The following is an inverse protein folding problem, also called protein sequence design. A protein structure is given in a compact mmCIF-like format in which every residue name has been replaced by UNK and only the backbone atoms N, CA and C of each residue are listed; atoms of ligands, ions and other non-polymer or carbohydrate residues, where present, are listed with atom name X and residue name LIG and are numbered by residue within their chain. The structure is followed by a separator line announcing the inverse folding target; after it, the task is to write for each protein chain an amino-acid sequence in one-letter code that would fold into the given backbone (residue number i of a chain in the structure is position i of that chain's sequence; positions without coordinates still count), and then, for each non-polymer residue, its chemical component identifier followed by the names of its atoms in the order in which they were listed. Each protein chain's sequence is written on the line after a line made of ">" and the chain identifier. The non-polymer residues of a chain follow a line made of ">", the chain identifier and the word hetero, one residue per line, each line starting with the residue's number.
data_IF_037916666034
#
_entry.id   IF_037916666034
#
_cell.length_a   1.000
_cell.length_b   1.000
_cell.length_c   1.000
_cell.angle_alpha   90.00
_cell.angle_beta   90.00
_cell.angle_gamma   90.00
#
_symmetry.space_group_name_H-M   'P 1'
#
loop_
_entity.id
_entity.type
_entity.pdbx_description
1 polymer ?
#
# COMPACT_ATOMS: atom_id res chain seq x y z
N UNK A 1 2.81 -25.10 28.70
CA UNK A 1 2.50 -24.55 27.32
C UNK A 1 2.47 -23.03 27.74
N UNK A 2 4.29 -22.76 27.87
CA UNK A 2 4.44 -21.21 27.51
C UNK A 2 3.67 -20.67 26.39
N UNK A 3 2.56 -19.78 26.70
CA UNK A 3 1.86 -19.07 25.49
C UNK A 3 2.69 -18.07 24.57
N UNK A 4 3.35 -18.89 23.45
CA UNK A 4 3.89 -17.94 22.62
C UNK A 4 3.18 -16.90 22.33
N UNK A 5 3.64 -15.46 23.05
CA UNK A 5 2.58 -14.37 22.70
C UNK A 5 2.79 -13.75 20.90
N UNK A 6 1.72 -14.19 20.41
CA UNK A 6 2.03 -13.97 18.95
C UNK A 6 2.09 -12.12 19.16
N UNK A 7 3.20 -11.97 18.53
CA UNK A 7 3.94 -10.77 18.58
C UNK A 7 3.03 -9.64 17.08
N UNK A 8 2.12 -9.58 17.99
CA UNK A 8 0.82 -8.42 16.69
C UNK A 8 1.56 -6.45 16.94
N UNK A 9 1.71 -6.33 16.04
CA UNK A 9 1.68 -5.08 15.95
C UNK A 9 0.62 -4.02 16.03
N UNK A 10 0.09 -3.95 17.38
CA UNK A 10 -0.96 -3.55 17.64
C UNK A 10 -1.10 -1.95 17.13
N UNK A 11 -0.27 -0.86 16.97
CA UNK A 11 0.06 0.00 17.03
C UNK A 11 -0.48 0.42 14.75
N UNK A 12 -0.18 -0.53 14.12
CA UNK A 12 -0.41 -0.70 13.13
C UNK A 12 -1.68 -1.35 12.40
N UNK A 13 -2.37 -2.23 13.45
CA UNK A 13 -3.57 -2.13 13.10
C UNK A 13 -4.59 -1.28 13.62
N UNK A 14 -4.29 -0.50 14.69
CA UNK A 14 -4.90 0.17 15.57
C UNK A 14 -4.79 1.56 13.94
N UNK A 15 -3.83 2.16 13.16
CA UNK A 15 -3.68 2.95 12.13
C UNK A 15 -4.05 2.48 10.41
N UNK A 16 -4.61 1.37 10.62
CA UNK A 16 -5.02 0.93 9.91
C UNK A 16 -6.60 0.93 9.88
N UNK A 17 -6.72 0.60 11.27
CA UNK A 17 -8.34 0.57 11.14
C UNK A 17 -8.76 2.24 11.27
N UNK A 18 -7.88 3.15 11.22
CA UNK A 18 -7.92 4.65 11.82
C UNK A 18 -7.84 5.00 9.85
N UNK A 19 -6.94 4.64 9.20
CA UNK A 19 -6.94 4.58 7.95
C UNK A 19 -8.55 4.36 6.92
N UNK A 20 -9.06 3.05 7.27
CA UNK A 20 -10.25 2.35 6.57
C UNK A 20 -11.38 3.07 7.08
N UNK A 21 -11.39 4.01 8.38
CA UNK A 21 -12.87 4.78 8.99
C UNK A 21 -12.66 5.91 8.80
N UNK A 22 -11.22 6.94 8.22
CA UNK A 22 -11.19 8.04 7.76
C UNK A 22 -11.77 7.75 6.13
N UNK A 23 -11.55 6.50 5.09
CA UNK A 23 -11.47 6.66 4.02
C UNK A 23 -13.07 6.36 3.59
N UNK A 24 -13.93 5.69 4.72
CA UNK A 24 -15.49 5.44 4.63
C UNK A 24 -16.46 6.62 5.08
N UNK A 25 -15.93 7.65 6.07
CA UNK A 25 -16.29 8.50 6.33
C UNK A 25 -15.80 9.58 4.89
N UNK A 26 -14.96 9.82 4.71
CA UNK A 26 -14.81 10.39 3.63
C UNK A 26 -15.51 10.43 2.46
N UNK A 27 -15.76 9.14 2.11
CA UNK A 27 -17.12 8.78 0.68
C UNK A 27 -18.41 9.19 0.96
N UNK A 28 -18.82 9.27 2.81
CA UNK A 28 -20.30 9.38 3.24
C UNK A 28 -20.15 10.77 3.31
N UNK A 29 -19.44 11.26 3.87
CA UNK A 29 -19.50 12.70 4.22
C UNK A 29 -19.07 13.73 2.67
N UNK A 30 -18.40 13.68 2.23
CA UNK A 30 -18.33 13.95 0.25
C UNK A 30 -19.67 13.73 -0.07
N UNK A 31 -20.35 12.34 0.14
CA UNK A 31 -21.84 11.92 -0.84
C UNK A 31 -22.52 12.80 -0.31
N UNK A 32 -22.86 13.26 1.53
CA UNK A 32 -24.34 13.38 1.82
C UNK A 32 -23.69 15.11 2.51
N UNK A 33 -22.96 15.57 2.11
CA UNK A 33 -22.78 17.29 2.85
C UNK A 33 -22.74 17.86 1.56
N UNK A 34 -23.62 18.88 1.82
CA UNK A 34 -24.30 19.97 0.35
C UNK A 34 -22.88 21.16 -0.11
N UNK A 35 -22.65 20.95 -0.94
CA UNK A 35 -21.51 22.14 -1.18
C UNK A 35 -21.44 23.80 -0.24
N UNK A 36 -22.10 24.06 -0.13
CA UNK A 36 -22.26 25.33 0.78
C UNK A 36 -22.20 25.07 2.44
N UNK A 37 -21.90 23.77 2.60
CA UNK A 37 -21.33 23.68 3.96
C UNK A 37 -19.85 23.23 3.83
N UNK A 38 -19.25 22.84 2.93
CA UNK A 38 -17.56 23.10 2.79
C UNK A 38 -16.81 24.10 2.63
N UNK A 39 -16.86 24.99 3.73
CA UNK A 39 -15.96 25.74 4.23
C UNK A 39 -14.50 25.34 4.37
N UNK A 40 -13.50 25.86 3.75
CA UNK A 40 -12.13 25.55 4.10
C UNK A 40 -11.83 26.38 5.51
N UNK A 41 -11.91 27.90 4.84
CA UNK A 41 -12.15 28.70 6.58
C UNK A 41 -12.46 28.33 7.74
N UNK A 42 -13.17 27.32 7.90
CA UNK A 42 -13.43 26.37 9.06
C UNK A 42 -12.37 25.42 9.53
N UNK A 43 -11.82 25.69 10.65
CA UNK A 43 -10.54 24.63 11.58
C UNK A 43 -11.34 23.45 11.31
N UNK A 44 -12.68 22.68 11.72
CA UNK A 44 -12.83 21.50 11.72
C UNK A 44 -13.39 20.53 10.73
N UNK A 45 -13.83 21.63 9.87
CA UNK A 45 -13.71 21.05 7.93
C UNK A 45 -12.56 20.69 7.29
N UNK A 46 -11.29 21.83 7.57
CA UNK A 46 -10.29 21.99 7.38
C UNK A 46 -9.40 20.24 7.43
N UNK A 47 -9.66 20.24 8.78
CA UNK A 47 -9.06 18.95 9.62
C UNK A 47 -9.10 17.77 9.08
N UNK A 48 -11.04 18.04 9.07
CA UNK A 48 -11.28 16.63 8.80
C UNK A 48 -10.98 16.28 7.11
N UNK A 49 -11.04 17.44 6.30
CA UNK A 49 -10.63 17.11 5.00
C UNK A 49 -9.04 16.82 4.36
N UNK A 50 -7.92 17.34 5.45
CA UNK A 50 -7.20 16.96 5.44
C UNK A 50 -6.31 15.60 5.50
N UNK A 51 -7.39 15.21 6.71
CA UNK A 51 -7.27 13.92 7.32
C UNK A 51 -7.69 13.21 6.37
N UNK A 52 -8.60 13.11 5.86
CA UNK A 52 -9.09 12.56 4.45
C UNK A 52 -8.67 12.46 2.99
N UNK A 53 -7.36 13.17 2.80
CA UNK A 53 -6.51 13.52 1.92
C UNK A 53 -5.42 12.55 2.28
N UNK A 54 -4.78 12.37 3.46
CA UNK A 54 -3.91 11.65 3.28
C UNK A 54 -4.40 10.47 4.12
N UNK A 55 -5.31 10.24 3.77
CA UNK A 55 -5.86 9.09 4.49
C UNK A 55 -5.42 7.29 3.56
N UNK A 56 -5.77 7.51 2.18
CA UNK A 56 -5.00 6.54 1.10
C UNK A 56 -3.77 6.48 1.38
N UNK A 57 -2.57 7.57 1.10
CA UNK A 57 -1.45 7.03 1.44
C UNK A 57 -1.03 6.51 2.86
N UNK A 58 -1.61 6.55 4.20
CA UNK A 58 -1.76 6.16 5.11
C UNK A 58 -2.09 4.38 4.93
N UNK A 59 -3.07 4.68 4.18
CA UNK A 59 -3.63 3.34 3.97
C UNK A 59 -2.44 2.33 3.32
N UNK A 60 -2.11 2.70 1.76
CA UNK A 60 -0.84 1.92 1.09
C UNK A 60 0.31 1.58 1.96
N UNK A 61 1.01 2.93 2.75
CA UNK A 61 1.99 2.62 3.25
C UNK A 61 1.81 1.75 4.37
N UNK A 62 1.02 1.50 4.96
CA UNK A 62 0.50 0.72 6.14
C UNK A 62 0.58 -0.95 5.88
N UNK A 63 -0.21 -1.03 4.23
CA UNK A 63 -0.88 -2.29 4.56
C UNK A 63 0.61 -2.70 3.64
N UNK A 64 1.47 -1.85 2.79
CA UNK A 64 2.81 -2.70 2.08
C UNK A 64 3.47 -3.18 3.23
N UNK A 65 3.61 -2.37 4.39
CA UNK A 65 4.03 -2.44 5.99
C UNK A 65 4.10 -3.84 6.60
N UNK A 66 3.09 -4.17 6.48
CA UNK A 66 2.90 -5.45 7.36
C UNK A 66 2.81 -6.55 6.60
N UNK A 67 2.42 -6.31 5.39
CA UNK A 67 2.91 -7.66 3.85
C UNK A 67 4.06 -7.65 4.50
N UNK A 68 4.98 -6.84 3.88
CA UNK A 68 6.47 -7.29 3.97
C UNK A 68 6.87 -7.91 4.98
N UNK A 69 6.99 -7.31 6.37
CA UNK A 69 7.25 -7.48 7.56
C UNK A 69 6.49 -8.64 7.55
N UNK A 70 5.34 -9.56 7.50
CA UNK A 70 5.18 -10.87 7.46
C UNK A 70 5.34 -11.63 6.59
N UNK A 71 5.87 -11.17 5.17
CA UNK A 71 6.75 -12.05 3.93
C UNK A 71 7.88 -12.55 4.57
N UNK A 72 8.73 -11.48 5.20
CA UNK A 72 10.31 -11.67 5.69
C UNK A 72 10.44 -11.98 6.80
N UNK A 73 9.63 -11.78 7.83
CA UNK A 73 9.63 -12.70 9.27
C UNK A 73 9.30 -14.41 9.12
N UNK A 74 9.35 -14.99 7.82
CA UNK A 74 9.40 -16.10 8.02
C UNK A 74 11.03 -16.56 7.60
N UNK A 75 12.02 -16.67 8.85
CA UNK A 75 13.39 -17.22 8.90
C UNK A 75 13.37 -18.56 8.75
N UNK A 76 12.82 -19.29 8.55
CA UNK A 76 12.74 -20.47 8.03
C UNK A 76 13.63 -21.06 7.00
N UNK A 77 15.09 -21.49 6.79
CA UNK A 77 15.16 -21.49 5.32
C UNK A 77 14.96 -22.71 3.99
N UNK A 78 14.29 -23.22 4.74
CA UNK A 78 13.31 -24.51 3.94
C UNK A 78 11.61 -23.75 3.20
N UNK A 79 11.26 -22.88 4.16
CA UNK A 79 10.23 -22.19 3.91
C UNK A 79 10.51 -20.71 3.14
N UNK A 80 11.48 -20.75 2.08
CA UNK A 80 11.82 -19.05 1.83
C UNK A 80 11.54 -19.08 0.07
N UNK A 81 11.16 -18.34 -0.52
CA UNK A 81 10.59 -18.01 -1.85
C UNK A 81 9.41 -18.54 -2.43
N UNK A 82 9.45 -19.38 -3.17
CA UNK A 82 7.71 -20.33 -3.74
C UNK A 82 7.51 -21.27 -2.48
N UNK A 83 7.95 -21.48 -1.63
CA UNK A 83 7.47 -22.44 -0.21
C UNK A 83 7.01 -21.91 0.69
N UNK A 84 7.21 -20.27 0.39
CA UNK A 84 6.48 -19.52 1.56
C UNK A 84 4.99 -19.91 1.35
N UNK A 85 4.51 -19.77 2.37
CA UNK A 85 2.74 -19.98 2.75
C UNK A 85 2.41 -18.60 2.23
N UNK A 86 2.93 -17.25 2.45
CA UNK A 86 2.62 -16.20 2.52
C UNK A 86 2.54 -15.74 1.08
N UNK A 87 3.47 -16.07 0.35
CA UNK A 87 3.28 -15.89 -1.04
C UNK A 87 2.45 -16.25 -1.85
N UNK A 88 2.02 -17.63 -1.48
CA UNK A 88 0.68 -18.30 -2.06
C UNK A 88 -0.44 -17.60 -1.83
N UNK A 89 -0.46 -17.23 -0.55
CA UNK A 89 -1.74 -16.81 0.30
C UNK A 89 -1.60 -15.22 -0.36
N UNK A 90 -0.90 -14.24 -0.92
CA UNK A 90 -0.77 -13.09 -1.15
C UNK A 90 -1.00 -12.55 -2.65
N UNK A 91 -0.71 -14.15 -3.39
CA UNK A 91 -0.75 -13.93 -4.69
C UNK A 91 -2.56 -14.28 -4.96
N UNK A 92 -3.08 -15.11 -3.84
CA UNK A 92 -4.59 -15.47 -4.25
C UNK A 92 -5.40 -14.41 -3.70
N UNK A 93 -4.86 -13.74 -3.09
CA UNK A 93 -5.14 -12.20 -2.29
C UNK A 93 -5.65 -11.02 -2.90
N UNK A 94 -4.09 -11.24 -3.61
CA UNK A 94 -4.11 -9.67 -4.56
C UNK A 94 -4.60 -10.42 -6.05
N UNK A 95 -4.93 -11.15 -6.41
CA UNK A 95 -5.84 -12.01 -7.95
C UNK A 95 -7.60 -11.60 -7.01
N UNK A 96 -7.59 -12.46 -5.67
CA UNK A 96 -9.70 -12.15 -5.82
C UNK A 96 -9.75 -10.80 -5.18
N UNK A 97 -8.95 -9.72 -5.02
CA UNK A 97 -9.42 -8.40 -4.56
C UNK A 97 -9.41 -7.30 -6.03
N UNK A 98 -8.44 -7.83 -7.12
CA UNK A 98 -8.70 -7.50 -8.65
C UNK A 98 -9.94 -8.38 -8.91
N UNK A 99 -10.12 -9.20 -8.70
CA UNK A 99 -11.64 -10.02 -9.36
C UNK A 99 -12.75 -9.60 -8.74
N UNK A 100 -12.80 -9.28 -7.82
CA UNK A 100 -13.51 -8.16 -7.16
C UNK A 100 -13.85 -7.13 -7.59
N UNK A 101 -12.80 -6.79 -7.38
CA UNK A 101 -13.13 -4.80 -7.75
C UNK A 101 -13.44 -4.95 -9.66
N UNK A 102 -13.30 -5.63 -10.37
CA UNK A 102 -14.24 -5.77 -11.78
C UNK A 102 -15.39 -6.30 -11.53
N UNK A 103 -15.91 -7.31 -10.77
CA UNK A 103 -17.43 -7.95 -10.46
C UNK A 103 -17.95 -6.61 -9.42
N UNK A 104 -17.35 -5.64 -8.74
CA UNK A 104 -18.47 -4.85 -8.42
C UNK A 104 -18.68 -3.57 -8.98
N UNK A 105 -17.80 -3.18 -9.94
CA UNK A 105 -17.63 -2.37 -10.84
C UNK A 105 -18.31 -2.92 -12.06
N UNK A 106 -19.03 -3.74 -12.28
CA UNK A 106 -19.73 -4.01 -13.37
C UNK A 106 -18.95 -3.46 -15.06
N UNK A 107 -17.81 -3.14 -14.75
CA UNK A 107 -16.87 -2.22 -15.85
C UNK A 107 -15.36 -2.50 -15.71
N UNK A 108 -14.89 -2.51 -17.62
CA UNK A 108 -13.33 -2.72 -17.39
C UNK A 108 -12.40 -1.51 -17.45
N UNK A 109 -13.66 -0.35 -17.07
CA UNK A 109 -12.86 1.10 -18.16
C UNK A 109 -12.28 2.01 -16.83
N UNK A 110 -12.50 1.22 -15.64
CA UNK A 110 -12.16 2.23 -14.54
C UNK A 110 -11.47 1.29 -13.20
N UNK A 111 -10.03 1.83 -12.93
CA UNK A 111 -9.36 1.17 -12.12
C UNK A 111 -9.71 2.20 -10.49
N UNK A 112 -9.86 0.98 -9.77
CA UNK A 112 -10.18 1.54 -8.00
C UNK A 112 -9.33 0.97 -6.88
N UNK A 113 -8.99 1.80 -5.92
CA UNK A 113 -8.13 1.01 -4.99
C UNK A 113 -8.09 -0.38 -4.98
N UNK A 114 -9.12 -1.19 -4.83
CA UNK A 114 -9.43 -2.55 -4.80
C UNK A 114 -8.18 -2.96 -6.23
N UNK A 115 -8.51 -2.80 -7.29
CA UNK A 115 -7.33 -3.13 -8.29
C UNK A 115 -6.08 -2.18 -7.92
N UNK A 116 -5.61 -1.06 -7.52
CA UNK A 116 -4.11 -0.59 -6.95
C UNK A 116 -3.65 -1.49 -6.11
N UNK A 117 -4.72 -1.71 -4.87
CA UNK A 117 -4.03 -2.45 -3.73
C UNK A 117 -3.87 -4.10 -3.88
N UNK A 118 -4.39 -4.80 -5.02
CA UNK A 118 -4.21 -5.71 -5.36
C UNK A 118 -3.03 -6.24 -6.22
N UNK A 119 -2.77 -4.89 -6.98
CA UNK A 119 -1.29 -5.31 -8.14
C UNK A 119 -0.50 -4.63 -7.28
N UNK A 120 -0.79 -3.87 -6.33
CA UNK A 120 0.95 -3.41 -5.26
C UNK A 120 1.40 -4.31 -4.75
N UNK A 121 0.07 -5.76 -3.94
CA UNK A 121 0.78 -6.79 -3.38
C UNK A 121 1.48 -7.76 -4.26
N UNK A 122 0.62 -7.82 -5.43
CA UNK A 122 1.56 -8.60 -6.26
C UNK A 122 2.95 -8.18 -7.12
N UNK A 123 2.93 -7.14 -7.17
CA UNK A 123 4.46 -6.10 -6.92
C UNK A 123 5.38 -6.31 -6.05
N UNK A 124 4.98 -6.40 -4.44
CA UNK A 124 5.78 -6.41 -3.54
C UNK A 124 6.36 -8.06 -3.89
N UNK A 125 5.26 -9.11 -4.20
CA UNK A 125 5.88 -10.26 -4.06
C UNK A 125 6.39 -10.94 -4.90
N UNK A 126 6.23 -10.03 -6.29
CA UNK A 126 7.14 -9.88 -7.39
C UNK A 126 8.84 -9.26 -6.40
N UNK A 127 8.54 -8.15 -6.57
CA UNK A 127 9.75 -7.84 -5.70
C UNK A 127 10.69 -8.89 -4.60
N UNK A 128 10.15 -9.50 -3.76
CA UNK A 128 10.66 -10.20 -3.05
C UNK A 128 10.77 -11.57 -3.74
N UNK A 129 10.13 -12.00 -4.73
CA UNK A 129 10.60 -12.88 -5.48
C UNK A 129 11.99 -13.06 -6.22
N UNK A 130 12.01 -12.00 -6.91
CA UNK A 130 13.36 -11.28 -7.53
C UNK A 130 14.61 -11.32 -6.16
N UNK A 131 14.08 -11.11 -5.25
CA UNK A 131 15.27 -10.78 -4.28
C UNK A 131 15.92 -11.39 -3.46
N UNK A 132 15.11 -12.64 -3.04
CA UNK A 132 14.71 -13.71 -1.92
C UNK A 132 16.35 -14.73 -2.34
N UNK A 133 16.61 -14.92 -3.20
CA UNK A 133 17.84 -15.56 -3.86
C UNK A 133 19.16 -14.96 -3.72
N UNK A 134 18.88 -13.38 -3.91
CA UNK A 134 20.03 -12.37 -3.54
C UNK A 134 20.35 -12.02 -2.08
N UNK A 135 21.38 -11.32 -2.21
CA UNK A 135 21.91 -10.12 -1.21
C UNK A 135 20.74 -10.19 0.26
N UNK A 136 20.85 -9.68 0.93
CA UNK A 136 19.47 -9.22 1.84
C UNK A 136 19.23 -7.79 1.94
N UNK A 137 20.78 -7.19 0.90
CA UNK A 137 20.32 -5.42 0.91
C UNK A 137 19.46 -5.23 -0.38
N UNK A 138 19.13 -6.32 -1.67
CA UNK A 138 18.84 -5.89 -3.04
C UNK A 138 17.24 -5.66 -2.56
N UNK A 139 16.42 -6.35 -1.93
CA UNK A 139 14.93 -6.24 -1.39
C UNK A 139 14.87 -4.77 -0.88
N UNK A 140 15.48 -4.18 -0.31
CA UNK A 140 15.26 -2.96 0.62
C UNK A 140 15.49 -1.30 -0.99
N UNK A 141 16.78 -1.84 -1.54
CA UNK A 141 17.08 -1.06 -2.49
C UNK A 141 16.19 -1.12 -3.09
N UNK A 142 16.10 -2.56 -3.93
CA UNK A 142 14.44 -2.02 -4.69
C UNK A 142 13.51 -1.68 -4.86
N UNK A 143 12.97 -1.63 -3.29
CA UNK A 143 11.88 -1.31 -2.51
C UNK A 143 11.82 0.38 -2.56
N UNK A 144 12.88 1.06 -2.04
CA UNK A 144 13.13 2.39 -1.77
C UNK A 144 13.77 3.04 -2.92
N UNK A 145 14.13 2.47 -4.23
CA UNK A 145 14.21 2.92 -5.71
C UNK A 145 13.39 3.44 -6.06
N UNK A 146 12.81 2.13 -5.83
CA UNK A 146 11.29 1.92 -7.00
C UNK A 146 10.14 3.50 -6.13
N UNK A 147 10.37 3.61 -4.91
CA UNK A 147 9.87 4.65 -3.77
C UNK A 147 10.14 6.40 -4.42
N UNK A 148 11.07 6.19 -4.54
CA UNK A 148 11.80 7.28 -5.08
C UNK A 148 11.80 7.53 -6.61
N UNK A 149 11.72 6.78 -7.31
CA UNK A 149 11.24 6.85 -8.91
C UNK A 149 9.59 7.27 -8.81
N UNK A 150 9.03 6.69 -8.05
CA UNK A 150 7.94 6.73 -8.23
C UNK A 150 7.04 8.42 -8.02
N UNK A 151 8.06 8.77 -6.88
CA UNK A 151 7.74 10.36 -6.54
C UNK A 151 8.26 11.00 -7.15
N UNK A 152 9.70 11.21 -7.40
CA UNK A 152 11.15 12.02 -8.58
C UNK A 152 9.87 12.14 -9.40
N UNK A 153 9.65 11.37 -10.83
CA UNK A 153 9.20 11.12 -11.52
C UNK A 153 7.56 11.64 -11.90
N UNK A 154 6.46 11.54 -10.65
CA UNK A 154 5.05 12.17 -10.67
C UNK A 154 5.06 12.95 -11.79
N UNK A 155 5.76 14.36 -12.05
CA UNK A 155 5.66 15.30 -12.97
C UNK A 155 5.41 14.98 -14.36
N UNK A 156 6.45 13.59 -14.79
CA UNK A 156 6.37 13.55 -15.88
C UNK A 156 5.61 12.51 -16.30
N UNK A 157 4.88 11.35 -15.24
CA UNK A 157 4.08 10.40 -15.72
C UNK A 157 2.21 10.98 -15.84
N UNK A 158 2.41 11.93 -15.22
CA UNK A 158 0.69 12.65 -14.33
C UNK A 158 0.15 13.15 -15.61
N UNK A 159 0.49 13.68 -16.79
CA UNK A 159 0.10 13.98 -18.33
C UNK A 159 -0.26 12.56 -19.07
N UNK A 160 0.62 11.55 -18.96
CA UNK A 160 0.55 10.56 -20.03
C UNK A 160 -0.58 9.96 -19.86
N UNK A 161 -1.02 9.77 -21.24
CA UNK A 161 -2.68 9.17 -22.12
C UNK A 161 -2.47 8.28 -22.17
N UNK A 162 -1.42 7.43 -22.71
CA UNK A 162 -1.18 6.25 -23.01
C UNK A 162 -2.36 5.65 -24.31
N UNK A 163 -2.66 6.68 -25.32
CA UNK A 163 -4.07 6.35 -25.85
C UNK A 163 -3.25 5.14 -27.20
N UNK A 164 -2.56 4.69 -27.45
CA UNK A 164 -2.10 3.43 -28.28
C UNK A 164 -2.19 2.26 -27.10
N UNK A 165 -2.28 1.97 -26.19
CA UNK A 165 -2.73 1.09 -24.79
C UNK A 165 -4.21 0.65 -25.03
N UNK A 166 -4.53 -0.64 -25.05
CA UNK A 166 -6.05 -0.88 -24.91
C UNK A 166 -6.46 -0.22 -23.55
N UNK A 167 -7.94 0.10 -23.39
CA UNK A 167 -7.89 0.88 -22.45
C UNK A 167 -7.86 0.15 -21.12
N UNK A 168 -8.00 -1.12 -20.97
CA UNK A 168 -8.02 -1.68 -19.71
C UNK A 168 -6.91 -1.67 -18.69
N UNK A 169 -5.63 -1.62 -19.53
CA UNK A 169 -4.54 -1.41 -19.33
C UNK A 169 -4.12 -0.13 -19.00
N UNK A 170 -4.32 0.80 -20.06
CA UNK A 170 -4.26 2.15 -19.92
C UNK A 170 -4.66 3.11 -18.48
N UNK A 171 -5.89 1.94 -18.17
CA UNK A 171 -6.37 2.81 -16.99
C UNK A 171 -5.80 2.70 -15.20
N UNK A 172 -4.30 1.94 -15.76
CA UNK A 172 -3.78 1.43 -14.68
C UNK A 172 -2.67 2.13 -14.54
N UNK A 173 -2.32 3.08 -15.56
CA UNK A 173 -1.17 4.20 -16.00
C UNK A 173 -1.82 5.23 -15.66
N UNK A 174 -3.15 5.86 -16.33
CA UNK A 174 -2.93 7.37 -16.48
C UNK A 174 -4.38 7.40 -15.89
N UNK A 175 -4.42 9.10 -15.39
CA UNK A 175 -6.00 9.36 -14.80
C UNK A 175 -6.89 10.02 -15.87
N UNK A 176 -6.65 9.76 -17.07
CA UNK A 176 -6.97 10.74 -18.59
C UNK A 176 -8.74 10.00 -18.24
N UNK A 177 -8.82 8.52 -18.41
CA UNK A 177 -9.99 7.92 -18.93
C UNK A 177 -10.61 7.81 -17.01
N UNK A 178 -10.62 8.61 -16.40
CA UNK A 178 -11.70 8.53 -15.32
C UNK A 178 -11.17 7.54 -13.85
N UNK A 179 -10.37 7.10 -13.92
CA UNK A 179 -9.43 6.43 -12.70
C UNK A 179 -8.60 7.46 -11.69
N UNK A 180 -9.16 7.26 -10.40
CA UNK A 180 -9.01 8.00 -9.43
C UNK A 180 -7.62 7.06 -9.03
N UNK A 181 -6.96 5.72 -9.08
CA UNK A 181 -6.20 5.41 -8.36
C UNK A 181 -5.21 4.20 -9.44
N UNK A 182 -4.28 5.09 -10.68
CA UNK A 182 -3.56 4.63 -11.32
C UNK A 182 -2.20 3.78 -10.11
N UNK A 183 -1.52 2.70 -10.62
CA UNK A 183 -0.75 2.17 -10.17
C UNK A 183 0.68 3.37 -9.71
N UNK A 184 1.01 4.13 -10.47
CA UNK A 184 1.87 5.35 -10.07
C UNK A 184 1.00 6.59 -9.43
N UNK A 185 1.48 7.53 -8.81
CA UNK A 185 2.22 6.96 -7.50
C UNK A 185 2.09 6.39 -6.17
N UNK A 186 1.04 5.46 -6.73
CA UNK A 186 0.31 4.72 -5.50
C UNK A 186 1.11 3.84 -4.55
N UNK A 187 1.44 3.12 -5.85
CA UNK A 187 2.85 1.75 -5.20
C UNK A 187 3.75 2.57 -4.43
N UNK A 188 4.22 4.02 -4.62
CA UNK A 188 5.22 4.43 -4.35
C UNK A 188 5.05 4.29 -2.65
N UNK A 189 3.84 4.06 -2.13
CA UNK A 189 3.27 4.59 -0.95
C UNK A 189 3.72 2.77 -0.55
N UNK A 190 3.37 1.93 -0.75
CA UNK A 190 3.09 0.45 -0.91
C UNK A 190 4.96 0.22 -0.45
N UNK A 191 5.31 0.78 -1.66
CA UNK A 191 6.70 0.26 -1.46
C UNK A 191 7.61 0.94 -0.36
N UNK A 192 7.02 2.10 -0.09
CA UNK A 192 8.15 3.04 1.19
C UNK A 192 7.67 1.71 2.34
N UNK A 193 6.33 1.79 2.34
CA UNK A 193 5.70 1.14 3.31
C UNK A 193 6.77 -0.82 4.03
N UNK A 194 6.62 -0.83 2.43
CA UNK A 194 7.58 -2.29 2.29
C UNK A 194 8.61 -2.30 2.86
N UNK A 195 9.57 -1.08 2.59
CA UNK A 195 10.77 -1.04 2.53
C UNK A 195 10.74 -0.64 4.24
N UNK A 196 10.30 0.14 4.80
CA UNK A 196 10.00 -0.15 6.46
C UNK A 196 9.70 -1.08 7.36
N UNK A 197 8.92 -2.30 6.88
CA UNK A 197 8.51 -3.57 7.02
C UNK A 197 9.43 -4.21 7.14
N UNK A 198 10.20 -4.57 5.83
CA UNK A 198 11.26 -5.06 6.03
C UNK A 198 12.86 -4.57 6.88
N UNK A 199 13.32 -3.16 7.17
CA UNK A 199 13.94 -2.72 7.90
C UNK A 199 13.42 -3.38 9.35
N UNK A 200 12.04 -2.80 9.72
CA UNK A 200 11.86 -3.55 10.94
C UNK A 200 11.74 -4.69 11.19
N UNK A 201 11.46 -5.88 10.43
CA UNK A 201 11.41 -7.24 10.86
C UNK A 201 13.30 -7.65 10.79
N UNK A 202 14.24 -6.88 9.65
CA UNK A 202 15.34 -7.08 9.86
C UNK A 202 16.48 -6.88 11.13
N UNK A 203 15.92 -5.19 11.89
CA UNK A 203 15.99 -4.84 12.92
C UNK A 203 15.85 -5.77 14.51
N UNK A 204 14.76 -6.66 13.94
CA UNK A 204 13.73 -6.64 15.61
C UNK A 204 14.27 -7.04 16.83
N UNK A 205 15.39 -7.74 16.64
CA UNK A 205 16.69 -8.27 17.84
C UNK A 205 17.35 -7.11 18.49
N UNK A 206 17.57 -5.83 17.64
CA UNK A 206 18.08 -4.81 18.28
C UNK A 206 17.49 -4.26 19.88
N UNK A 207 18.37 -4.05 21.27
CA UNK A 207 17.48 -3.54 22.01
C UNK A 207 16.99 -2.18 22.08
N UNK A 208 16.06 -1.76 22.21
CA UNK A 208 15.62 -0.36 21.86
C UNK A 208 14.73 0.42 20.13
N UNK A 209 14.62 -1.17 19.51
CA UNK A 209 14.40 -0.47 18.08
C UNK A 209 13.23 0.34 18.33
N UNK A 210 11.72 -0.17 18.92
CA UNK A 210 10.77 0.49 19.35
C UNK A 210 10.90 1.99 20.20
N UNK A 211 11.19 2.12 20.73
CA UNK A 211 11.73 3.19 21.53
C UNK A 211 12.31 4.27 20.67
N UNK A 212 13.20 3.91 19.97
CA UNK A 212 14.42 4.77 18.90
C UNK A 212 13.32 5.09 18.02
N UNK A 213 12.40 4.31 16.95
CA UNK A 213 11.61 4.56 16.33
C UNK A 213 10.32 5.44 16.41
N UNK A 214 9.88 5.75 17.35
CA UNK A 214 8.89 5.93 18.36
C UNK A 214 9.49 7.66 18.57
N UNK A 215 11.31 7.85 19.07
CA UNK A 215 11.47 8.85 19.16
C UNK A 215 12.46 9.94 18.25
N UNK A 216 12.28 8.71 16.90
CA UNK A 216 13.30 9.48 15.72
C UNK A 216 12.12 9.92 14.69
N UNK A 217 10.83 9.53 15.04
CA UNK A 217 9.95 10.55 14.44
C UNK A 217 8.97 11.52 14.93
#
# INVERSE_FOLDING_TARGET
>A
MEKIKKFRLDFIDVIRAFAICMMLQGHFINGLLADRYRDENNFIYWLWHYCTGITAPVFFTVSGFIFTFLLVKESDATKVGWNNPRVKKGIRRGLMLIGIAYFLRMSFQSVDVLHCIGLSLLLLITTYLLSYNRKSWVMPTILLTTTLLAFTFEPFYKDLRFDSLPLPIANYLTRAHGSFFPIFPWFGYVSFGGFMGYLFQRYKNHPHLYRNAICYF
#
